data_IF_878710135143
#
_entry.id   IF_878710135143
#
_cell.length_a   1.000
_cell.length_b   1.000
_cell.length_c   1.000
_cell.angle_alpha   90.00
_cell.angle_beta   90.00
_cell.angle_gamma   90.00
#
_symmetry.space_group_name_H-M   'P 1'
#
loop_
_entity.id
_entity.type
_entity.pdbx_description
1 polymer ?
#
# COMPACT_ATOMS: atom_id res chain seq x y z
N UNK A 1 14.95 2.40 -15.14
CA UNK A 1 13.81 1.77 -14.69
C UNK A 1 14.35 0.09 -14.97
N UNK A 2 13.86 -0.67 -16.36
CA UNK A 2 14.54 -2.12 -16.11
C UNK A 2 15.99 -2.12 -16.00
N UNK A 3 16.99 -1.28 -16.80
CA UNK A 3 18.24 -0.77 -16.13
C UNK A 3 18.56 -1.44 -14.92
N UNK A 4 18.11 -0.56 -13.84
CA UNK A 4 18.42 -0.45 -12.61
C UNK A 4 17.50 -2.37 -11.86
N UNK A 5 16.52 -2.79 -12.43
CA UNK A 5 16.41 -4.45 -11.93
C UNK A 5 16.80 -5.32 -12.69
N UNK A 6 18.20 -5.27 -13.45
CA UNK A 6 19.00 -6.02 -13.76
C UNK A 6 19.86 -6.85 -13.02
N UNK A 7 19.82 -8.26 -12.53
CA UNK A 7 20.03 -9.28 -11.49
C UNK A 7 19.20 -9.59 -10.73
N UNK A 8 17.96 -8.74 -10.97
CA UNK A 8 16.69 -8.98 -10.01
C UNK A 8 16.16 -10.40 -9.86
N UNK A 9 15.31 -11.41 -9.14
CA UNK A 9 14.75 -12.12 -9.43
C UNK A 9 13.23 -11.47 -10.10
N UNK A 10 12.51 -12.11 -10.55
CA UNK A 10 11.38 -12.34 -11.20
C UNK A 10 9.74 -11.70 -10.28
N UNK A 11 9.91 -12.67 -9.04
CA UNK A 11 9.48 -12.41 -7.68
C UNK A 11 10.12 -10.77 -6.65
N UNK A 12 11.20 -10.57 -6.74
CA UNK A 12 11.81 -9.42 -6.26
C UNK A 12 11.08 -7.85 -7.27
N UNK A 13 11.56 -8.72 -8.09
CA UNK A 13 10.68 -7.17 -9.41
C UNK A 13 9.51 -7.31 -8.68
N UNK A 14 8.48 -7.91 -8.68
CA UNK A 14 7.04 -7.98 -8.90
C UNK A 14 6.92 -7.47 -7.27
N UNK A 15 7.88 -7.94 -6.08
CA UNK A 15 7.35 -6.84 -4.93
C UNK A 15 8.04 -5.50 -4.72
N UNK A 16 8.59 -5.19 -5.38
CA UNK A 16 8.95 -3.67 -5.56
C UNK A 16 7.99 -2.91 -6.36
N UNK A 17 7.13 -4.05 -7.40
CA UNK A 17 6.06 -3.41 -8.35
C UNK A 17 5.10 -2.69 -7.06
N UNK A 18 4.98 -3.92 -6.17
CA UNK A 18 3.78 -4.29 -4.96
C UNK A 18 3.88 -2.83 -4.40
N UNK A 19 5.05 -2.70 -3.70
CA UNK A 19 5.52 -1.96 -2.84
C UNK A 19 5.40 -0.18 -3.48
N UNK A 20 5.50 0.33 -4.53
CA UNK A 20 5.30 1.39 -5.65
C UNK A 20 3.92 1.73 -5.68
N UNK A 21 2.94 0.47 -6.41
CA UNK A 21 1.82 0.37 -6.45
C UNK A 21 0.99 1.05 -5.21
N UNK A 22 1.55 0.29 -3.83
CA UNK A 22 0.87 0.71 -2.32
C UNK A 22 1.45 2.26 -2.06
N UNK A 23 2.31 2.73 -2.21
CA UNK A 23 2.58 4.00 -2.24
C UNK A 23 2.06 5.15 -3.13
N UNK A 24 1.86 4.91 -4.27
CA UNK A 24 0.79 5.36 -5.50
C UNK A 24 -0.22 5.51 -4.73
N UNK A 25 -1.15 4.40 -4.40
CA UNK A 25 -2.60 4.44 -3.65
C UNK A 25 -2.76 5.13 -2.41
N UNK A 26 -1.50 5.02 -1.57
CA UNK A 26 -1.86 5.41 0.13
C UNK A 26 -1.44 7.00 -0.08
N UNK A 27 -1.09 7.53 -1.42
CA UNK A 27 -0.78 8.71 -1.90
C UNK A 27 0.41 9.32 -1.42
N UNK A 28 1.34 8.71 -0.52
CA UNK A 28 3.18 8.96 0.15
C UNK A 28 3.87 9.20 -1.51
N UNK A 29 3.60 8.95 -2.59
CA UNK A 29 4.69 9.37 -3.85
C UNK A 29 4.43 10.57 -4.12
N UNK A 30 3.02 10.95 -4.08
CA UNK A 30 2.39 12.42 -4.13
C UNK A 30 3.18 13.07 -3.05
N UNK A 31 2.93 12.83 -2.02
CA UNK A 31 3.70 13.63 -0.51
C UNK A 31 5.20 13.56 -1.15
N UNK A 32 5.85 12.70 -1.37
CA UNK A 32 7.40 12.50 -1.59
C UNK A 32 7.80 13.61 -2.63
N UNK A 33 6.85 13.55 -3.59
CA UNK A 33 6.88 14.60 -4.91
C UNK A 33 6.92 16.33 -4.36
N UNK A 34 6.26 16.22 -3.43
CA UNK A 34 5.69 17.01 -3.07
C UNK A 34 6.74 18.18 -2.14
N UNK A 35 7.29 16.98 -1.24
CA UNK A 35 8.62 17.66 -0.54
C UNK A 35 10.21 17.07 -1.36
N UNK A 36 9.93 17.60 -2.55
CA UNK A 36 11.10 17.54 -3.55
C UNK A 36 12.00 16.44 -3.68
N UNK A 37 11.33 15.31 -3.81
CA UNK A 37 11.73 14.21 -3.70
C UNK A 37 12.17 13.67 -5.01
N UNK A 38 13.23 13.16 -5.62
CA UNK A 38 13.17 12.84 -7.02
C UNK A 38 13.28 11.42 -7.26
N UNK A 39 12.48 11.07 -8.15
CA UNK A 39 12.43 9.47 -8.68
C UNK A 39 13.63 8.57 -8.68
N UNK A 40 14.39 9.17 -8.47
CA UNK A 40 16.18 7.95 -8.28
C UNK A 40 16.27 8.28 -7.22
N UNK A 41 16.07 9.08 -5.84
CA UNK A 41 15.91 8.66 -4.75
C UNK A 41 15.02 7.46 -4.09
N UNK A 42 13.93 8.25 -4.56
CA UNK A 42 12.18 7.31 -4.27
C UNK A 42 13.10 5.68 -4.63
N UNK A 43 13.29 5.71 -5.66
CA UNK A 43 13.96 4.19 -6.24
C UNK A 43 14.80 3.64 -5.41
N UNK A 44 16.06 4.32 -5.55
CA UNK A 44 16.70 3.80 -4.30
C UNK A 44 16.52 3.28 -3.30
N UNK A 45 15.72 4.39 -1.94
CA UNK A 45 15.25 4.04 -0.60
C UNK A 45 14.30 2.61 -0.49
N UNK A 46 13.32 2.59 -2.12
CA UNK A 46 12.43 1.36 -2.00
C UNK A 46 13.74 0.13 -2.69
N UNK A 47 14.38 0.01 -3.41
CA UNK A 47 14.53 -0.93 -4.29
C UNK A 47 15.42 -1.89 -3.41
N UNK A 48 15.59 -1.70 -2.05
CA UNK A 48 16.15 -2.96 -1.56
C UNK A 48 15.24 -3.21 -0.15
N UNK A 49 13.63 -2.76 -0.06
CA UNK A 49 13.10 -2.74 1.53
C UNK A 49 11.68 -3.69 0.33
N UNK A 50 11.68 -4.48 1.22
CA UNK A 50 10.50 -5.33 0.94
C UNK A 50 9.65 -4.67 1.63
N UNK A 51 8.19 -5.54 1.60
CA UNK A 51 6.96 -5.05 2.25
C UNK A 51 6.95 -5.45 3.56
N UNK A 52 7.19 -4.95 4.48
CA UNK A 52 7.27 -5.49 5.86
C UNK A 52 6.55 -5.01 7.21
N UNK A 53 6.78 -5.24 7.85
CA UNK A 53 4.98 -5.07 9.30
C UNK A 53 4.86 -3.49 9.36
N UNK A 54 6.61 -3.08 9.35
CA UNK A 54 6.65 -1.75 9.63
C UNK A 54 6.41 -0.37 8.83
N UNK A 55 6.24 -1.06 7.43
CA UNK A 55 5.56 -0.52 6.10
C UNK A 55 4.08 -0.25 6.48
N UNK A 56 3.67 -1.63 6.57
CA UNK A 56 1.97 -2.14 6.61
C UNK A 56 1.65 -0.89 7.60
N UNK A 57 2.02 -1.11 8.69
CA UNK A 57 1.78 -0.39 10.21
C UNK A 57 1.75 1.07 9.62
N UNK A 58 2.77 1.89 9.20
CA UNK A 58 2.91 3.19 8.25
C UNK A 58 1.59 3.28 7.85
N UNK A 59 1.24 2.58 6.77
CA UNK A 59 0.13 2.84 5.84
C UNK A 59 -0.94 2.92 6.50
N UNK A 60 -1.35 1.99 7.67
CA UNK A 60 -2.57 1.80 8.30
C UNK A 60 -3.06 2.77 9.00
N UNK A 61 -1.56 3.63 9.90
CA UNK A 61 -1.94 4.98 10.40
C UNK A 61 -2.35 5.98 9.58
N UNK A 62 -1.73 6.08 8.33
CA UNK A 62 -2.39 7.30 6.96
C UNK A 62 -3.57 6.64 6.97
N UNK A 63 -4.21 5.48 7.04
CA UNK A 63 -5.76 5.26 6.46
C UNK A 63 -6.33 5.61 8.24
N UNK A 64 -5.89 5.76 9.12
CA UNK A 64 -6.73 6.17 10.63
C UNK A 64 -6.65 7.78 10.34
N UNK A 65 -5.51 7.69 10.17
CA UNK A 65 -5.60 9.80 9.90
C UNK A 65 -6.74 10.04 8.92
N UNK A 66 -6.98 9.79 8.11
CA UNK A 66 -8.14 10.20 7.01
C UNK A 66 -9.41 9.30 7.52
N UNK A 67 -9.66 8.70 8.25
CA UNK A 67 -10.52 8.59 9.02
C UNK A 67 -10.84 9.64 9.74
N UNK A 68 -10.19 9.91 10.61
CA UNK A 68 -10.73 11.00 11.53
C UNK A 68 -10.54 12.36 10.66
N UNK A 69 -9.90 12.37 9.68
CA UNK A 69 -10.59 13.60 8.89
C UNK A 69 -12.05 13.95 8.26
N UNK A 70 -11.98 12.68 7.92
CA UNK A 70 -13.14 12.27 6.94
C UNK A 70 -14.20 10.62 7.18
N UNK A 71 -15.11 11.19 8.12
CA UNK A 71 -15.55 9.78 8.82
C UNK A 71 -16.24 8.55 7.87
N UNK A 72 -15.93 7.61 8.06
CA UNK A 72 -16.08 6.43 6.76
C UNK A 72 -15.34 6.03 5.85
N UNK A 73 -14.86 6.90 5.25
CA UNK A 73 -13.12 6.87 4.33
C UNK A 73 -12.58 5.24 4.01
N UNK A 74 -12.37 5.08 5.76
CA UNK A 74 -11.59 3.71 5.64
C UNK A 74 -12.55 2.64 5.40
N UNK A 75 -13.65 2.64 5.70
CA UNK A 75 -15.06 1.30 5.45
C UNK A 75 -15.04 1.93 3.80
N UNK A 76 -15.13 2.83 3.49
CA UNK A 76 -15.35 2.69 1.99
C UNK A 76 -14.60 2.16 1.13
N UNK A 77 -12.94 2.79 1.64
CA UNK A 77 -11.73 2.29 0.52
C UNK A 77 -11.73 0.86 0.73
N UNK A 78 -11.84 -0.32 2.26
CA UNK A 78 -11.85 -1.26 2.25
C UNK A 78 -13.28 -2.30 1.54
N UNK A 79 -14.37 -1.33 1.49
CA UNK A 79 -15.18 -2.28 0.84
C UNK A 79 -15.08 -2.02 -0.76
N UNK A 80 -13.81 -1.00 -1.19
CA UNK A 80 -13.43 -1.07 -2.63
C UNK A 80 -12.52 -2.00 -2.48
N UNK A 81 -11.21 -2.25 -1.57
CA UNK A 81 -10.45 -3.14 -2.26
C UNK A 81 -10.63 -4.98 -1.59
N UNK A 82 -12.28 -5.07 -1.22
CA UNK A 82 -12.69 -6.48 -1.23
C UNK A 82 -13.29 -6.58 -2.55
N UNK A 83 -13.80 -5.44 -3.34
CA UNK A 83 -14.49 -5.76 -4.83
C UNK A 83 -13.34 -6.00 -5.86
N UNK A 84 -12.31 -5.06 -5.36
CA UNK A 84 -11.44 -5.24 -7.03
C UNK A 84 -10.39 -6.67 -6.72
N UNK A 85 -10.32 -7.06 -5.16
CA UNK A 85 -9.58 -8.67 -4.89
C UNK A 85 -10.73 -9.51 -5.27
N UNK A 86 -11.64 -9.09 -5.49
CA UNK A 86 -12.24 -10.61 -6.11
C UNK A 86 -12.80 -10.26 -7.65
N UNK A 87 -12.64 -9.15 -8.34
CA UNK A 87 -12.41 -9.07 -9.59
C UNK A 87 -11.04 -9.32 -9.94
N UNK A 88 -10.36 -9.06 -9.43
CA UNK A 88 -8.97 -9.62 -9.75
C UNK A 88 -9.04 -10.79 -9.81
N UNK A 89 -9.53 -11.63 -8.34
CA UNK A 89 -8.98 -13.43 -8.51
C UNK A 89 -9.92 -13.69 -9.51
N UNK A 90 -10.65 -13.58 -10.03
CA UNK A 90 -12.30 -14.23 -10.70
C UNK A 90 -11.24 -13.57 -12.57
N UNK A 91 -11.21 -12.54 -12.73
CA UNK A 91 -9.90 -12.32 -14.07
C UNK A 91 -8.93 -13.13 -14.10
N UNK A 92 -8.19 -13.72 -13.38
CA UNK A 92 -7.04 -14.84 -13.24
C UNK A 92 -6.10 -13.43 -13.17
N UNK A 93 -6.13 -12.31 -12.01
CA UNK A 93 -4.93 -11.37 -12.42
C UNK A 93 -4.08 -11.69 -11.08
N UNK A 94 -2.98 -10.85 -11.01
CA UNK A 94 -2.28 -10.95 -9.73
C UNK A 94 -2.36 -10.13 -8.75
N UNK A 95 -2.39 -10.73 -7.71
CA UNK A 95 -3.55 -10.47 -6.43
C UNK A 95 -2.53 -10.00 -5.37
N UNK A 96 -1.46 -9.76 -5.07
CA UNK A 96 -0.72 -9.27 -4.52
C UNK A 96 -1.15 -7.93 -3.85
N UNK A 97 -0.63 -6.69 -4.86
CA UNK A 97 -1.25 -5.53 -5.01
C UNK A 97 -2.72 -5.84 -4.32
N UNK A 98 -4.15 -6.32 -4.66
CA UNK A 98 -5.13 -5.82 -4.12
C UNK A 98 -5.05 -6.73 -2.78
N UNK A 99 -4.78 -7.62 -2.20
CA UNK A 99 -4.28 -8.58 -1.23
C UNK A 99 -3.51 -7.71 -0.14
N UNK A 100 -2.44 -6.90 -0.26
CA UNK A 100 -1.57 -6.04 0.59
C UNK A 100 -2.98 -4.85 0.41
N UNK A 101 -2.84 -4.33 -0.18
CA UNK A 101 -4.48 -3.21 -0.22
C UNK A 101 -5.45 -3.71 1.10
N UNK A 102 -5.97 -5.11 0.84
CA UNK A 102 -7.07 -5.29 2.01
C UNK A 102 -6.66 -5.91 3.10
N UNK A 103 -5.30 -6.27 3.35
CA UNK A 103 -4.51 -6.22 5.14
C UNK A 103 -4.19 -5.08 5.35
N UNK A 104 -3.71 -4.27 4.71
CA UNK A 104 -3.44 -2.72 5.67
C UNK A 104 -4.85 -1.86 6.01
N UNK A 105 -5.73 -2.10 5.12
CA UNK A 105 -6.73 -1.76 5.25
C UNK A 105 -7.58 -2.28 6.82
N UNK A 106 -7.32 -3.75 6.86
CA UNK A 106 -7.96 -4.12 7.35
C UNK A 106 -7.43 -3.89 9.06
N UNK A 107 -5.78 -3.94 8.78
CA UNK A 107 -5.29 -3.32 9.99
C UNK A 107 -5.54 -2.23 10.71
N UNK A 108 -5.53 -1.19 9.72
CA UNK A 108 -6.30 -0.27 10.28
C UNK A 108 -7.54 -0.08 11.08
N UNK A 109 -8.71 -0.87 10.13
CA UNK A 109 -10.18 -1.17 10.55
C UNK A 109 -9.68 -1.91 11.96
N UNK A 110 -9.02 -2.72 12.70
CA UNK A 110 -9.11 -3.24 13.87
C UNK A 110 -8.22 -2.28 14.71
N UNK A 111 -7.66 -1.84 14.55
CA UNK A 111 -7.07 -0.69 15.20
C UNK A 111 -8.15 0.55 15.95
N UNK A 112 -8.78 0.68 14.94
CA UNK A 112 -10.05 1.34 15.21
C UNK A 112 -10.41 0.74 16.59
N UNK A 113 -11.64 -0.78 16.14
CA UNK A 113 -11.85 -1.64 16.72
C UNK A 113 -11.08 -1.30 18.43
N UNK A 114 -10.74 -1.76 17.95
CA UNK A 114 -9.13 -2.23 19.74
C UNK A 114 -9.24 -0.59 20.21
N UNK A 115 -9.52 0.73 19.84
CA UNK A 115 -10.00 2.20 20.55
C UNK A 115 -10.59 2.35 21.27
N UNK A 116 -11.84 1.96 20.80
CA UNK A 116 -13.22 2.18 20.99
C UNK A 116 -13.67 1.23 22.36
N UNK A 117 -14.01 2.15 23.36
CA UNK A 117 -14.56 1.76 24.95
C UNK A 117 -15.96 0.78 24.51
N UNK A 118 -16.21 -0.44 25.37
CA UNK A 118 -17.56 -0.73 24.86
C UNK A 118 -18.52 -0.47 25.32
#
# INVERSE_FOLDING_TARGET
>A
MLETNKGRTMLEFQELMTVFQLLHWNGSLKAMRERQCSRQEVVAHYSNRSLDEDMRTQMALDWLAREQENVGALRRELDSAERELQAARLAGRELRFPKEKKDILMLAHNQISSNLPS
#
